data_IF_856801146816
#
_entry.id   IF_856801146816
#
_cell.length_a   1.000
_cell.length_b   1.000
_cell.length_c   1.000
_cell.angle_alpha   90.00
_cell.angle_beta   90.00
_cell.angle_gamma   90.00
#
_symmetry.space_group_name_H-M   'P 1'
#
loop_
_entity.id
_entity.type
_entity.pdbx_description
1 polymer ?
#
# COMPACT_ATOMS: atom_id res chain seq x y z
N UNK A 1 -37.80 11.46 5.97
CA UNK A 1 -37.08 11.42 4.65
C UNK A 1 -37.17 12.64 4.33
N UNK A 2 -36.12 13.36 3.57
CA UNK A 2 -34.90 12.99 2.78
C UNK A 2 -34.36 14.47 3.30
N UNK A 3 -33.53 14.93 4.12
CA UNK A 3 -32.94 16.26 4.25
C UNK A 3 -31.62 16.30 4.37
N UNK A 4 -30.28 15.23 3.48
CA UNK A 4 -29.55 15.08 3.47
C UNK A 4 -28.57 15.27 2.08
N UNK A 5 -29.24 15.77 1.24
CA UNK A 5 -28.42 15.64 -0.32
C UNK A 5 -28.22 17.90 -0.35
N UNK A 6 -28.53 18.36 0.09
CA UNK A 6 -27.99 19.78 0.34
C UNK A 6 -25.86 19.85 0.00
N UNK A 7 -25.51 20.03 -1.00
CA UNK A 7 -24.57 20.32 -0.89
C UNK A 7 -23.22 20.37 0.20
N UNK A 8 -22.29 19.30 -0.55
CA UNK A 8 -21.17 19.57 -0.30
C UNK A 8 -20.80 19.66 -1.86
N UNK A 9 -20.36 20.74 -2.13
CA UNK A 9 -20.15 21.50 -3.14
C UNK A 9 -19.40 22.23 -2.91
N UNK A 10 -17.96 22.13 -2.93
CA UNK A 10 -17.02 23.16 -3.52
C UNK A 10 -16.07 24.09 -2.38
N UNK A 11 -15.14 24.47 -2.64
CA UNK A 11 -14.49 25.68 -3.26
C UNK A 11 -12.78 26.06 -2.92
N UNK A 12 -12.24 26.04 -4.14
CA UNK A 12 -12.59 26.70 -5.72
C UNK A 12 -11.22 26.56 -6.20
N UNK A 13 -11.05 26.26 -7.62
CA UNK A 13 -10.66 26.77 -8.81
C UNK A 13 -10.13 26.15 -9.52
N UNK A 14 -9.66 25.03 -9.83
CA UNK A 14 -9.04 23.69 -11.18
C UNK A 14 -9.70 22.74 -11.36
N UNK A 15 -10.66 22.28 -11.19
CA UNK A 15 -11.14 21.03 -11.50
C UNK A 15 -11.05 19.92 -11.26
N UNK A 16 -9.73 19.58 -10.61
CA UNK A 16 -9.15 18.70 -10.47
C UNK A 16 -9.80 17.81 -9.03
N UNK A 17 -10.60 18.36 -8.13
CA UNK A 17 -10.95 17.74 -6.88
C UNK A 17 -12.48 17.04 -7.41
N UNK A 18 -12.86 17.33 -8.24
CA UNK A 18 -13.95 16.73 -9.00
C UNK A 18 -13.63 15.45 -9.69
N UNK A 19 -12.46 15.29 -9.76
CA UNK A 19 -12.02 14.13 -10.95
C UNK A 19 -11.46 12.82 -9.95
N UNK A 20 -11.22 13.60 -8.57
CA UNK A 20 -10.67 12.94 -7.42
C UNK A 20 -11.68 12.13 -6.84
N UNK A 21 -13.37 12.81 -6.81
CA UNK A 21 -14.28 12.01 -6.13
C UNK A 21 -14.74 11.47 -7.76
N UNK A 22 -14.80 11.67 -8.77
CA UNK A 22 -14.97 10.52 -10.18
C UNK A 22 -14.52 9.64 -10.25
N UNK A 23 -13.54 9.27 -9.82
CA UNK A 23 -12.57 8.31 -9.27
C UNK A 23 -12.90 7.43 -8.81
N UNK A 24 -13.17 8.22 -7.51
CA UNK A 24 -13.32 7.38 -6.05
C UNK A 24 -14.73 6.91 -6.48
N UNK A 25 -15.97 7.45 -6.92
CA UNK A 25 -17.33 7.53 -6.87
C UNK A 25 -17.29 6.27 -8.47
N UNK A 26 -16.21 6.50 -9.51
CA UNK A 26 -16.92 5.75 -10.51
C UNK A 26 -16.17 4.00 -10.47
N UNK A 27 -17.27 3.29 -11.62
CA UNK A 27 -17.04 2.06 -11.71
C UNK A 27 -15.63 1.50 -12.06
N UNK A 28 -14.53 1.89 -12.02
CA UNK A 28 -12.93 1.81 -12.01
C UNK A 28 -13.09 0.34 -11.04
N UNK A 29 -12.25 -1.02 -11.93
CA UNK A 29 -11.72 -1.54 -10.91
C UNK A 29 -10.74 -0.92 -10.17
N UNK A 30 -10.91 -1.91 -8.62
CA UNK A 30 -9.98 -1.62 -7.37
C UNK A 30 -7.99 -0.57 -8.47
N UNK A 31 -7.78 -1.75 -8.72
CA UNK A 31 -6.28 -1.33 -9.47
C UNK A 31 -6.09 -0.15 -10.40
N UNK A 32 -7.07 -0.05 -11.15
CA UNK A 32 -7.36 0.64 -12.51
C UNK A 32 -7.57 2.21 -11.56
N UNK A 33 -8.45 2.13 -10.56
CA UNK A 33 -8.63 3.54 -9.53
C UNK A 33 -7.47 3.97 -8.99
N UNK A 34 -7.03 2.95 -8.75
CA UNK A 34 -5.31 3.49 -7.86
C UNK A 34 -4.30 4.13 -8.87
N UNK A 35 -3.80 3.75 -9.47
CA UNK A 35 -3.36 3.87 -10.74
C UNK A 35 -3.88 5.66 -10.86
N UNK A 36 -4.97 5.50 -11.91
CA UNK A 36 -5.97 6.71 -11.78
C UNK A 36 -5.63 7.89 -10.30
N UNK A 37 -5.99 7.70 -9.63
CA UNK A 37 -5.33 8.51 -8.23
C UNK A 37 -4.42 9.05 -8.12
N UNK A 38 -3.21 8.01 -8.17
CA UNK A 38 -1.93 8.27 -8.30
C UNK A 38 -1.08 9.04 -9.60
N UNK A 39 -2.19 9.04 -10.48
CA UNK A 39 -1.79 9.81 -11.56
C UNK A 39 -2.02 11.04 -11.54
N UNK A 40 -3.01 11.36 -10.96
CA UNK A 40 -4.19 12.48 -10.14
C UNK A 40 -3.24 13.50 -9.65
N UNK A 41 -2.83 12.67 -9.22
CA UNK A 41 -2.14 12.91 -7.37
C UNK A 41 -0.94 13.85 -7.90
N UNK A 42 0.14 12.99 -8.72
CA UNK A 42 1.50 13.40 -9.58
C UNK A 42 1.24 14.73 -10.50
N UNK A 43 0.24 14.64 -11.28
CA UNK A 43 -0.26 15.91 -11.91
C UNK A 43 -0.68 17.02 -11.07
N UNK A 44 -0.93 17.19 -9.57
CA UNK A 44 -1.26 18.46 -8.68
C UNK A 44 -0.05 18.84 -7.90
N UNK A 45 0.97 18.36 -8.42
CA UNK A 45 2.10 18.56 -7.55
C UNK A 45 3.28 18.99 -8.82
N UNK A 46 4.05 19.94 -8.64
CA UNK A 46 5.06 20.10 -9.80
C UNK A 46 6.44 19.09 -9.23
N UNK A 47 7.24 18.60 -10.71
CA UNK A 47 8.06 18.13 -10.26
C UNK A 47 9.34 18.47 -9.32
N UNK A 48 9.53 19.46 -9.52
CA UNK A 48 10.40 20.74 -8.08
C UNK A 48 9.51 20.19 -6.92
N UNK A 49 8.37 20.55 -6.32
CA UNK A 49 7.72 19.77 -5.15
C UNK A 49 8.12 18.64 -4.72
N UNK A 50 8.14 17.63 -5.92
CA UNK A 50 8.58 16.45 -5.28
C UNK A 50 9.82 15.83 -5.58
N UNK A 51 10.58 16.88 -6.05
CA UNK A 51 12.13 16.76 -5.76
C UNK A 51 12.50 16.98 -4.19
N UNK A 52 12.26 18.64 -4.17
CA UNK A 52 11.94 18.64 -2.24
C UNK A 52 12.04 18.03 -1.40
N UNK A 53 10.66 17.66 -1.42
CA UNK A 53 10.14 16.95 -0.46
C UNK A 53 10.92 15.52 -0.85
N UNK A 54 11.86 14.97 -1.97
CA UNK A 54 12.29 13.63 -1.74
C UNK A 54 13.79 14.37 -1.13
N UNK A 55 14.50 15.46 -1.21
CA UNK A 55 15.80 15.84 -0.94
C UNK A 55 15.31 15.87 0.55
N UNK A 56 14.50 16.45 1.50
CA UNK A 56 14.09 16.60 2.64
C UNK A 56 13.96 15.00 3.11
N UNK A 57 13.61 13.83 2.35
CA UNK A 57 13.16 12.99 3.03
C UNK A 57 14.37 11.58 3.08
N UNK A 58 15.19 12.35 1.71
CA UNK A 58 16.58 11.50 1.54
C UNK A 58 17.56 11.71 2.92
N UNK A 59 17.48 12.69 3.73
CA UNK A 59 17.74 12.95 5.38
C UNK A 59 17.87 11.51 5.92
N UNK A 60 16.46 11.00 5.97
CA UNK A 60 16.82 9.80 6.82
C UNK A 60 16.82 8.24 6.45
N UNK A 61 17.77 7.97 6.59
CA UNK A 61 18.27 6.80 6.09
C UNK A 61 17.40 5.64 5.88
N UNK A 62 16.42 5.36 6.16
CA UNK A 62 15.30 4.71 6.24
C UNK A 62 14.55 5.09 4.00
N UNK A 63 14.59 5.85 4.06
CA UNK A 63 14.24 6.29 2.70
C UNK A 63 14.78 5.63 1.89
N UNK A 64 16.57 6.13 1.81
CA UNK A 64 17.24 5.33 0.81
C UNK A 64 17.19 4.05 0.74
N UNK A 65 16.98 2.99 1.54
CA UNK A 65 16.50 1.16 1.61
C UNK A 65 15.81 1.39 1.38
N UNK A 66 14.81 2.37 0.72
CA UNK A 66 13.37 1.77 0.06
C UNK A 66 13.47 1.84 -1.43
N UNK A 67 12.00 1.23 -1.76
CA UNK A 67 12.30 0.65 -3.86
C UNK A 67 12.04 2.36 -4.14
N UNK A 68 12.75 2.79 -5.62
CA UNK A 68 12.34 3.79 -6.41
C UNK A 68 10.87 4.08 -6.11
N UNK A 69 10.24 3.27 -6.19
CA UNK A 69 8.43 3.63 -6.49
C UNK A 69 7.59 3.57 -4.99
N UNK A 70 8.61 3.17 -3.77
CA UNK A 70 8.18 3.50 -2.55
C UNK A 70 8.31 4.70 -2.77
N UNK A 71 10.11 5.01 -2.92
CA UNK A 71 10.33 6.68 -2.65
C UNK A 71 9.45 7.93 -3.15
N UNK A 72 8.96 7.22 -4.25
CA UNK A 72 8.16 8.12 -5.01
C UNK A 72 6.91 8.40 -4.53
N UNK A 73 6.42 7.45 -4.20
CA UNK A 73 5.36 7.70 -3.47
C UNK A 73 5.11 8.59 -2.10
N UNK A 74 6.28 8.36 -1.24
CA UNK A 74 6.39 8.97 -0.16
C UNK A 74 6.66 10.35 -0.47
N UNK A 75 7.27 11.22 -1.64
CA UNK A 75 7.64 12.19 -1.66
C UNK A 75 6.37 12.88 -2.42
N UNK A 76 5.81 12.37 -3.41
CA UNK A 76 4.46 12.33 -3.87
C UNK A 76 3.14 13.31 -2.48
N UNK A 77 3.42 11.95 -1.64
CA UNK A 77 2.19 12.67 -0.27
C UNK A 77 2.76 13.92 0.29
N UNK A 78 4.45 13.58 0.89
CA UNK A 78 4.43 15.05 0.64
C UNK A 78 4.52 15.97 0.40
N UNK A 79 5.24 16.07 -0.92
CA UNK A 79 4.44 17.60 -1.79
C UNK A 79 3.02 18.05 -1.52
N UNK A 80 2.29 17.05 -1.70
CA UNK A 80 0.85 17.20 -1.87
C UNK A 80 0.38 17.79 -0.51
N UNK A 81 0.84 17.11 0.87
CA UNK A 81 0.86 18.02 2.08
C UNK A 81 1.14 19.42 2.17
N UNK A 82 2.51 20.42 0.93
CA UNK A 82 2.49 20.92 1.39
C UNK A 82 1.49 22.07 0.66
N UNK A 83 0.72 21.59 -1.06
CA UNK A 83 -0.58 22.20 -0.90
C UNK A 83 -1.94 21.85 -0.35
N UNK A 84 -1.96 20.80 0.06
CA UNK A 84 -2.64 21.05 1.50
C UNK A 84 -2.85 22.45 2.62
N UNK A 85 -2.00 21.95 3.65
CA UNK A 85 -2.02 22.82 4.17
C UNK A 85 -1.62 24.52 4.49
N UNK A 86 -1.72 24.93 2.88
CA UNK A 86 -1.89 26.09 2.54
C UNK A 86 -3.65 26.27 2.16
N UNK A 87 -4.07 25.41 2.13
CA UNK A 87 -5.09 25.32 1.16
C UNK A 87 -6.74 25.17 2.06
N UNK A 88 -7.40 25.75 2.59
CA UNK A 88 -8.57 25.38 3.78
C UNK A 88 -9.75 24.28 3.23
N UNK A 89 -9.73 23.43 4.11
CA UNK A 89 -11.28 22.25 3.75
C UNK A 89 -11.14 21.50 2.28
N UNK A 90 -9.46 21.39 1.96
CA UNK A 90 -9.61 20.30 1.10
C UNK A 90 -9.16 18.71 2.12
N UNK A 91 -9.62 17.68 1.61
CA UNK A 91 -9.43 16.28 1.34
C UNK A 91 -8.42 15.78 1.34
N UNK A 92 -7.69 15.20 2.86
CA UNK A 92 -6.54 14.73 2.90
C UNK A 92 -5.97 13.34 2.17
N UNK A 93 -6.84 12.46 1.93
CA UNK A 93 -7.14 11.08 1.41
C UNK A 93 -6.21 11.13 -0.06
N UNK A 94 -5.95 11.86 -0.64
CA UNK A 94 -4.76 12.08 -1.76
C UNK A 94 -3.67 11.87 -0.79
N UNK A 95 -2.86 12.66 -0.14
CA UNK A 95 -1.46 12.31 0.61
C UNK A 95 -1.63 10.87 1.82
N UNK A 96 -2.91 10.41 2.05
CA UNK A 96 -2.71 9.37 2.59
C UNK A 96 -2.69 8.15 1.62
N UNK A 97 -3.36 8.05 0.69
CA UNK A 97 -2.98 6.93 -0.46
C UNK A 97 -1.69 7.12 -0.85
N UNK A 98 -1.12 8.33 -0.99
CA UNK A 98 0.78 7.63 -1.63
C UNK A 98 1.12 7.26 -0.14
N UNK A 99 1.17 7.89 1.07
CA UNK A 99 1.55 6.81 2.29
C UNK A 99 1.19 5.21 1.81
N UNK A 100 -0.13 4.97 1.72
CA UNK A 100 -0.70 3.76 1.80
C UNK A 100 0.46 2.50 -0.09
N UNK A 101 0.14 3.61 -0.60
CA UNK A 101 0.77 3.04 -2.10
C UNK A 101 2.60 2.55 -1.65
N UNK A 102 3.29 3.49 -1.07
CA UNK A 102 4.42 3.32 -0.66
C UNK A 102 4.77 2.07 0.24
N UNK A 103 3.62 1.57 1.06
CA UNK A 103 3.92 0.51 1.48
C UNK A 103 3.52 -0.58 0.64
N UNK A 104 2.29 -1.00 -0.17
CA UNK A 104 2.06 -1.82 -1.32
C UNK A 104 3.05 -1.70 -1.92
N UNK A 105 3.56 -0.56 -2.70
CA UNK A 105 4.86 -1.23 -3.44
C UNK A 105 6.28 -2.08 -2.70
N UNK A 106 6.84 -1.70 -1.82
CA UNK A 106 7.64 -1.96 -1.02
C UNK A 106 7.05 -3.72 -0.55
N UNK A 107 6.07 -3.85 -0.07
CA UNK A 107 5.66 -5.31 0.26
C UNK A 107 5.54 -5.97 -1.00
N UNK A 108 5.52 -5.40 -2.41
CA UNK A 108 5.11 -6.27 -3.71
C UNK A 108 6.55 -6.73 -4.21
N UNK A 109 7.43 -5.26 -4.07
CA UNK A 109 8.95 -5.79 -4.33
C UNK A 109 9.55 -6.73 -3.56
N UNK A 110 9.57 -6.06 -2.06
CA UNK A 110 10.29 -7.33 -0.43
C UNK A 110 9.86 -8.57 -0.31
N UNK A 111 8.62 -8.82 -0.89
CA UNK A 111 8.11 -10.26 -0.17
C UNK A 111 7.47 -10.88 -1.35
N UNK A 112 6.66 -10.14 -2.14
CA UNK A 112 5.83 -11.00 -3.00
C UNK A 112 6.73 -10.87 -4.34
N UNK A 113 7.83 -10.29 -4.81
CA UNK A 113 8.27 -10.73 -5.62
C UNK A 113 9.20 -11.97 -5.75
N UNK A 114 10.11 -11.69 -4.94
CA UNK A 114 10.90 -13.30 -3.83
C UNK A 114 10.24 -13.87 -4.21
N UNK A 115 8.37 -14.10 -3.52
CA UNK A 115 8.12 -15.03 -3.79
C UNK A 115 7.47 -15.71 -4.71
N UNK A 116 7.34 -14.54 -5.77
CA UNK A 116 7.10 -15.35 -7.45
C UNK A 116 8.20 -15.92 -7.97
N UNK A 117 9.58 -15.66 -7.75
CA UNK A 117 10.44 -16.05 -8.50
C UNK A 117 10.86 -17.43 -7.83
N UNK A 118 10.57 -17.90 -6.43
CA UNK A 118 10.54 -18.58 -5.50
C UNK A 118 9.58 -19.82 -6.01
N UNK A 119 8.99 -19.41 -6.48
CA UNK A 119 7.77 -20.53 -6.91
C UNK A 119 7.23 -20.40 -8.15
N UNK A 120 8.36 -20.48 -9.17
CA UNK A 120 9.05 -20.35 -10.66
C UNK A 120 9.05 -22.10 -10.80
N UNK A 121 8.22 -23.07 -12.33
CA UNK A 121 8.10 -23.65 -11.93
C UNK A 121 7.34 -25.15 -10.88
N UNK A 122 6.66 -23.98 -10.06
CA UNK A 122 5.92 -25.08 -8.77
C UNK A 122 4.84 -25.26 -9.74
N UNK A 123 3.87 -26.02 -9.44
CA UNK A 123 2.29 -26.40 -9.90
C UNK A 123 1.59 -25.60 -8.46
N UNK A 124 0.92 -24.91 -8.92
CA UNK A 124 0.08 -23.88 -8.00
C UNK A 124 -1.62 -23.68 -8.57
N UNK A 125 -2.08 -24.71 -8.71
CA UNK A 125 -3.24 -25.15 -9.31
C UNK A 125 -4.13 -24.99 -7.97
N UNK A 126 -3.75 -26.13 -6.64
CA UNK A 126 -4.71 -25.86 -5.79
C UNK A 126 -4.61 -24.13 -4.84
N UNK A 127 -3.22 -23.15 -5.36
CA UNK A 127 -3.82 -22.17 -4.40
C UNK A 127 -4.85 -21.24 -5.42
N UNK A 128 -4.55 -21.69 -6.77
CA UNK A 128 -4.63 -20.80 -7.78
C UNK A 128 -6.65 -20.87 -7.17
N UNK A 129 -7.14 -21.95 -6.83
CA UNK A 129 -8.51 -22.14 -6.50
C UNK A 129 -8.67 -22.02 -5.40
N UNK A 130 -7.89 -21.57 -4.68
CA UNK A 130 -8.08 -21.01 -3.23
C UNK A 130 -8.59 -19.73 -3.33
N UNK A 131 -9.76 -19.11 -2.99
CA UNK A 131 -10.42 -17.69 -2.79
C UNK A 131 -9.59 -16.89 -2.04
N UNK A 132 -8.71 -17.53 -0.76
CA UNK A 132 -7.84 -16.72 -0.16
C UNK A 132 -6.05 -16.38 -0.64
N UNK A 133 -6.00 -17.12 -1.63
CA UNK A 133 -4.70 -17.73 -1.90
C UNK A 133 -4.47 -16.93 -3.61
N UNK A 134 -5.57 -16.83 -4.23
CA UNK A 134 -5.75 -16.89 -5.55
C UNK A 134 -5.11 -15.65 -6.31
N UNK A 135 -5.29 -14.10 -5.76
CA UNK A 135 -4.76 -13.14 -5.91
C UNK A 135 -3.19 -13.32 -6.12
N UNK A 136 -2.46 -14.07 -5.21
CA UNK A 136 -0.75 -13.49 -4.73
C UNK A 136 -0.15 -15.21 -5.60
N UNK A 137 -1.45 -16.28 -5.82
CA UNK A 137 -1.26 -16.90 -6.80
C UNK A 137 -1.29 -17.06 -8.27
N UNK A 138 -1.83 -15.81 -8.50
CA UNK A 138 -2.49 -15.51 -10.27
C UNK A 138 -1.19 -14.59 -10.19
N UNK A 139 -0.91 -13.61 -9.41
CA UNK A 139 0.80 -12.69 -9.74
C UNK A 139 1.94 -13.66 -9.72
N UNK A 140 2.17 -14.47 -9.29
CA UNK A 140 3.51 -15.57 -8.88
C UNK A 140 2.87 -16.21 -10.27
N UNK A 141 2.21 -16.66 -10.78
CA UNK A 141 2.10 -17.78 -11.68
C UNK A 141 2.06 -16.60 -13.45
N UNK A 142 2.55 -15.43 -12.81
CA UNK A 142 2.40 -14.12 -13.99
C UNK A 142 0.83 -14.10 -14.52
N UNK A 143 -0.14 -14.30 -14.21
CA UNK A 143 -1.38 -13.94 -14.87
C UNK A 143 -2.16 -12.97 -14.30
N UNK A 144 -1.17 -11.93 -13.28
CA UNK A 144 -2.23 -10.82 -13.19
C UNK A 144 -0.85 -9.80 -12.43
N UNK A 145 -1.47 -8.49 -12.64
CA UNK A 145 -0.61 -7.61 -11.72
C UNK A 145 -0.74 -7.88 -10.10
N UNK A 146 0.66 -7.00 -9.57
CA UNK A 146 0.97 -7.54 -8.17
C UNK A 146 0.02 -6.91 -7.68
N UNK A 147 -0.85 -7.93 -6.19
CA UNK A 147 -2.42 -8.20 -5.67
C UNK A 147 -1.74 -6.46 -4.30
N UNK A 148 -2.73 -5.80 -4.64
CA UNK A 148 -3.19 -5.17 -3.34
C UNK A 148 -3.20 -5.19 -2.28
N UNK A 149 -3.01 -3.77 -1.30
CA UNK A 149 -3.04 -4.48 0.90
C UNK A 149 -3.84 -5.34 1.08
N UNK A 150 -5.12 -5.44 0.51
CA UNK A 150 -6.09 -6.20 1.42
C UNK A 150 -5.99 -7.91 0.50
N UNK A 151 -5.83 -8.07 -0.45
CA UNK A 151 -5.48 -9.05 -1.06
C UNK A 151 -4.18 -9.79 -0.49
N UNK A 152 -3.13 -8.84 -0.07
CA UNK A 152 -2.44 -9.29 0.62
C UNK A 152 -1.86 -9.92 2.10
N UNK A 153 -3.00 -8.84 2.54
CA UNK A 153 -2.90 -8.92 4.10
C UNK A 153 -3.91 -10.43 4.05
N UNK A 154 -4.93 -10.60 2.99
CA UNK A 154 -5.37 -11.71 3.43
C UNK A 154 -5.07 -13.31 3.26
N UNK A 155 -4.11 -13.34 1.85
CA UNK A 155 -2.96 -14.12 2.01
C UNK A 155 -2.21 -14.38 3.26
N UNK A 156 -1.29 -13.55 3.68
CA UNK A 156 -0.94 -13.36 4.89
C UNK A 156 -1.49 -13.89 6.06
N UNK A 157 -3.12 -13.68 6.35
CA UNK A 157 -3.50 -14.12 7.28
C UNK A 157 -4.05 -15.64 7.38
N UNK A 158 -4.03 -16.04 6.09
CA UNK A 158 -4.26 -17.69 5.52
C UNK A 158 -2.61 -18.41 6.23
N UNK A 159 -1.65 -17.53 5.44
CA UNK A 159 -0.53 -18.21 6.05
C UNK A 159 0.21 -18.10 7.54
N UNK A 160 -0.61 -16.94 8.47
CA UNK A 160 -0.33 -16.85 10.11
C UNK A 160 -0.95 -17.95 10.30
N UNK A 161 -2.14 -18.24 10.16
CA UNK A 161 -3.52 -18.69 11.18
C UNK A 161 -3.52 -20.45 10.66
N UNK A 162 -2.74 -20.89 9.37
CA UNK A 162 -3.38 -22.22 9.26
C UNK A 162 -1.89 -23.16 8.81
N UNK A 163 -1.36 -23.87 9.71
CA UNK A 163 -0.41 -24.56 10.15
C UNK A 163 -0.78 -25.90 9.18
N UNK A 164 -1.85 -25.97 9.07
CA UNK A 164 -2.52 -27.44 7.76
C UNK A 164 -2.76 -26.76 6.48
N UNK A 165 -2.74 -25.76 6.09
CA UNK A 165 -2.87 -25.34 5.00
C UNK A 165 -1.45 -24.64 4.37
N UNK A 166 -0.73 -24.73 5.38
CA UNK A 166 0.94 -24.75 4.92
C UNK A 166 1.49 -26.13 4.23
N UNK A 167 1.08 -27.26 4.86
CA UNK A 167 0.75 -28.65 4.32
C UNK A 167 0.40 -28.64 2.76
N UNK A 168 -0.44 -28.11 2.43
CA UNK A 168 -1.71 -28.42 1.50
C UNK A 168 -0.78 -27.35 0.64
N UNK A 169 -0.69 -26.10 0.85
CA UNK A 169 -0.21 -24.91 -0.55
C UNK A 169 1.36 -24.90 -0.33
N UNK A 170 1.46 -25.46 -1.95
CA UNK A 170 2.99 -24.97 -2.45
C UNK A 170 3.19 -24.07 -2.20
N UNK A 171 2.34 -22.69 -2.33
CA UNK A 171 2.96 -20.97 -2.24
C UNK A 171 3.21 -20.83 -0.78
N UNK A 172 2.33 -21.58 -0.29
CA UNK A 172 2.15 -21.06 1.60
C UNK A 172 3.67 -22.17 2.00
N UNK A 173 3.76 -22.97 1.51
CA UNK A 173 4.93 -23.53 1.86
C UNK A 173 6.13 -22.89 1.42
N UNK A 174 6.62 -22.21 0.02
CA UNK A 174 7.41 -21.57 -0.75
C UNK A 174 7.76 -20.31 0.59
N UNK A 175 6.01 -19.61 0.96
CA UNK A 175 6.00 -18.39 1.63
C UNK A 175 7.17 -18.70 2.90
N UNK A 176 6.41 -19.98 3.87
CA UNK A 176 7.37 -20.16 5.33
C UNK A 176 8.59 -20.59 5.19
N UNK A 177 9.06 -20.88 4.26
CA UNK A 177 10.53 -21.28 3.94
C UNK A 177 11.49 -20.36 4.12
N UNK A 178 10.69 -19.51 3.08
CA UNK A 178 11.61 -18.36 2.22
C UNK A 178 11.60 -17.37 3.31
N UNK A 179 10.32 -17.35 4.50
CA UNK A 179 10.89 -16.62 5.79
C UNK A 179 11.55 -16.65 6.68
N UNK A 180 11.23 -17.93 7.09
CA UNK A 180 12.33 -18.65 8.07
C UNK A 180 13.85 -18.73 7.45
N UNK A 181 14.18 -18.34 6.07
CA UNK A 181 15.41 -18.02 5.98
C UNK A 181 16.16 -16.85 6.22
N UNK A 182 15.03 -15.98 6.29
CA UNK A 182 15.27 -14.38 6.82
C UNK A 182 15.33 -13.75 8.51
N UNK A 183 16.56 -13.06 8.54
CA UNK A 183 17.48 -12.74 10.11
C UNK A 183 15.67 -12.70 10.86
N UNK A 184 14.89 -11.50 10.29
CA UNK A 184 14.00 -11.36 11.12
C UNK A 184 12.96 -10.98 10.46
N UNK A 185 12.30 -12.63 9.95
CA UNK A 185 11.31 -12.94 8.80
C UNK A 185 10.19 -13.33 9.62
N UNK A 186 10.20 -13.80 10.54
CA UNK A 186 9.50 -14.15 11.82
C UNK A 186 8.35 -13.31 12.18
N UNK A 187 8.82 -11.79 11.83
CA UNK A 187 7.31 -11.01 11.96
C UNK A 187 6.33 -10.92 11.18
N UNK A 188 7.02 -10.93 10.01
CA UNK A 188 5.70 -11.52 8.25
C UNK A 188 4.55 -12.21 8.91
N UNK A 189 5.18 -13.51 9.51
CA UNK A 189 3.94 -14.40 9.25
C UNK A 189 3.34 -14.17 11.27
N UNK A 190 3.88 -13.14 11.68
CA UNK A 190 3.85 -13.40 13.74
C UNK A 190 1.99 -12.77 13.48
N UNK A 191 1.39 -13.37 14.13
CA UNK A 191 -0.27 -12.92 14.49
C UNK A 191 -0.16 -11.28 14.87
N UNK A 192 0.32 -10.60 14.98
CA UNK A 192 0.17 -9.27 15.16
C UNK A 192 1.59 -8.71 14.31
N UNK A 193 2.11 -9.13 13.30
CA UNK A 193 2.68 -9.12 12.04
C UNK A 193 2.46 -8.22 10.97
N UNK A 194 2.85 -8.75 9.74
CA UNK A 194 2.86 -8.11 8.79
C UNK A 194 1.14 -8.09 8.09
N UNK A 195 0.68 -8.84 8.33
CA UNK A 195 -0.47 -9.26 8.67
C UNK A 195 -1.52 -8.15 9.11
N UNK A 196 -1.60 -8.63 10.45
CA UNK A 196 -2.00 -7.23 11.15
C UNK A 196 -1.56 -5.71 10.75
N UNK A 197 -0.79 -5.36 10.32
CA UNK A 197 -0.21 -3.96 10.63
C UNK A 197 -0.98 -3.44 8.93
N UNK A 198 -0.83 -3.99 7.68
CA UNK A 198 -1.33 -4.22 6.28
C UNK A 198 -2.49 -4.32 6.79
N UNK A 199 -3.43 -4.69 7.41
CA UNK A 199 -4.94 -5.02 7.71
C UNK A 199 -5.30 -3.68 8.25
N UNK A 200 -4.64 -3.19 9.39
CA UNK A 200 -4.91 -2.01 10.21
C UNK A 200 -4.50 -0.68 9.10
N UNK A 201 -3.71 -0.46 8.73
CA UNK A 201 -3.37 0.40 7.51
C UNK A 201 -4.67 0.56 6.71
N UNK A 202 -5.18 -0.59 6.10
CA UNK A 202 -6.06 -0.87 5.00
C UNK A 202 -7.86 -0.67 5.58
N UNK A 203 -7.84 -0.74 6.76
CA UNK A 203 -9.07 -0.48 7.57
C UNK A 203 -9.36 0.97 8.40
N UNK A 204 -8.17 1.47 8.60
CA UNK A 204 -8.10 3.31 9.43
C UNK A 204 -7.59 4.00 8.15
N UNK A 205 -7.53 3.85 6.96
CA UNK A 205 -6.62 5.07 5.99
C UNK A 205 -7.14 4.63 4.72
N UNK A 206 -6.42 3.34 4.33
CA UNK A 206 -6.94 2.80 2.75
C UNK A 206 -7.86 3.48 2.24
N UNK A 207 -8.82 1.94 3.19
CA UNK A 207 -10.25 2.07 2.18
C UNK A 207 -11.64 3.26 2.81
N UNK A 208 -11.05 4.30 4.00
CA UNK A 208 -11.38 5.29 4.18
C UNK A 208 -11.12 6.24 3.09
N UNK A 209 -9.36 6.57 2.88
CA UNK A 209 -9.28 7.40 1.84
C UNK A 209 -10.06 6.82 0.20
N UNK A 210 -9.81 5.77 -0.08
CA UNK A 210 -10.32 5.61 -1.30
C UNK A 210 -11.90 5.30 -1.79
N UNK A 211 -12.89 5.37 -0.37
CA UNK A 211 -13.95 4.96 -0.58
C UNK A 211 -15.54 6.13 -0.01
N UNK A 212 -15.12 6.31 1.38
CA UNK A 212 -15.62 7.12 2.07
C UNK A 212 -15.93 7.67 3.09
N UNK A 213 -14.10 8.44 3.49
CA UNK A 213 -14.19 8.93 3.82
C UNK A 213 -13.59 10.83 3.85
N UNK A 214 -13.83 11.86 4.31
CA UNK A 214 -13.39 13.04 3.97
C UNK A 214 -12.45 12.82 4.98
N UNK A 215 -10.76 13.07 4.99
CA UNK A 215 -9.81 12.96 5.50
C UNK A 215 -9.05 14.16 6.00
N UNK A 216 -8.90 14.24 7.12
CA UNK A 216 -8.28 15.40 8.00
C UNK A 216 -6.52 14.98 7.79
N UNK A 217 -6.12 16.67 8.41
CA UNK A 217 -4.64 16.43 8.52
C UNK A 217 -4.09 15.56 9.53
N UNK A 218 -4.93 15.66 10.56
CA UNK A 218 -5.07 14.46 12.08
C UNK A 218 -4.87 13.30 11.50
N UNK A 219 -5.41 12.72 10.56
CA UNK A 219 -5.57 11.37 10.05
C UNK A 219 -4.57 11.10 8.96
N UNK A 220 -3.73 12.54 8.24
CA UNK A 220 -2.63 11.90 7.70
C UNK A 220 -1.67 11.74 7.96
N UNK A 221 -1.45 12.47 9.57
CA UNK A 221 -0.16 12.14 10.36
C UNK A 221 -0.72 11.06 11.37
N UNK A 222 -1.06 10.74 11.64
CA UNK A 222 -1.54 9.09 12.23
C UNK A 222 -1.40 8.29 11.33
N UNK A 223 -1.45 8.14 9.99
CA UNK A 223 -1.22 7.33 8.76
C UNK A 223 0.23 7.17 8.82
N UNK A 224 0.94 8.77 8.77
CA UNK A 224 2.24 8.93 8.37
C UNK A 224 3.39 8.10 9.82
N UNK A 225 2.94 8.26 10.70
CA UNK A 225 3.53 7.67 11.91
C UNK A 225 3.09 6.07 12.12
N UNK A 226 2.07 5.56 11.21
CA UNK A 226 2.37 3.77 10.96
C UNK A 226 3.23 3.98 9.91
N UNK A 227 3.28 4.55 8.98
CA UNK A 227 4.13 3.72 8.09
C UNK A 227 5.52 4.23 8.20
N UNK A 228 5.91 5.15 8.53
CA UNK A 228 7.29 6.10 8.46
C UNK A 228 7.90 6.06 9.90
N UNK A 229 7.36 6.29 10.78
CA UNK A 229 7.01 6.64 12.85
C UNK A 229 8.31 5.32 13.01
N UNK A 230 8.84 5.21 14.41
CA UNK A 230 9.67 4.87 14.34
C UNK A 230 8.74 3.63 14.95
N UNK A 231 9.42 2.72 14.30
CA UNK A 231 8.90 0.86 14.10
C UNK A 231 7.56 1.28 13.15
N UNK A 232 7.65 2.24 12.51
CA UNK A 232 6.32 2.02 11.13
C UNK A 232 6.47 0.93 10.25
N UNK A 233 5.57 0.51 9.50
CA UNK A 233 5.40 -0.57 8.63
C UNK A 233 6.68 -0.84 7.35
N UNK A 234 7.12 0.72 7.45
CA UNK A 234 8.25 0.01 6.26
C UNK A 234 9.80 -0.12 6.98
N UNK A 235 9.96 0.48 8.05
CA UNK A 235 11.20 0.27 8.46
C UNK A 235 11.10 -1.12 9.30
N UNK A 236 9.97 -1.84 9.86
CA UNK A 236 9.76 -3.35 9.98
C UNK A 236 10.05 -4.28 9.02
N UNK A 237 9.42 -3.47 7.73
CA UNK A 237 9.49 -4.06 6.70
C UNK A 237 10.85 -4.76 6.20
N UNK A 238 11.67 -3.11 5.80
CA UNK A 238 13.12 -3.16 5.65
C UNK A 238 14.04 -4.23 6.62
N UNK A 239 13.77 -3.93 7.94
CA UNK A 239 14.48 -4.94 8.50
C UNK A 239 14.04 -6.45 8.43
N UNK A 240 12.69 -7.08 8.46
CA UNK A 240 12.42 -7.90 8.02
C UNK A 240 12.62 -9.08 7.21
N UNK A 241 13.08 -8.38 6.12
CA UNK A 241 13.56 -8.45 4.54
C UNK A 241 14.88 -8.21 4.50
N UNK A 242 15.64 -9.20 3.54
CA UNK A 242 16.98 -9.17 3.04
C UNK A 242 16.96 -7.88 2.46
N UNK A 243 18.25 -7.03 2.47
CA UNK A 243 18.83 -6.06 1.49
C UNK A 243 18.28 -6.37 0.22
N UNK A 244 17.94 -5.74 -0.69
CA UNK A 244 17.88 -5.83 -2.11
C UNK A 244 19.07 -5.63 -2.86
N UNK A 245 20.02 -6.11 -3.60
CA UNK A 245 21.35 -5.84 -4.10
C UNK A 245 20.28 -5.15 -5.27
N UNK A 246 21.26 -3.92 -5.14
CA UNK A 246 20.68 -2.97 -6.59
C UNK A 246 21.13 -3.51 -8.02
#
# INVERSE_FOLDING_TARGET
>A
MDGRRNQLLCNGCYGRVLSLWEVKAGEFPDAERDDAIVNLLSASVTAEQIGWARERLAAAKLFNELSPQAQQMLATAEAVTGVLKTATGLDWSAAVIGLCKAVESEIAIRLIEPLRRATTGIDLAADLADKDLSRVARYCAGLAPAPELGSLAHTLGAAARSRRRVTTSPLLKVLHDMVAAWPDGRWILATDGLMYAASRLGKEFRNPAAHTGVLSEDDYEQCRLAVQGEGGLLSRLVTATPTQSR
#
